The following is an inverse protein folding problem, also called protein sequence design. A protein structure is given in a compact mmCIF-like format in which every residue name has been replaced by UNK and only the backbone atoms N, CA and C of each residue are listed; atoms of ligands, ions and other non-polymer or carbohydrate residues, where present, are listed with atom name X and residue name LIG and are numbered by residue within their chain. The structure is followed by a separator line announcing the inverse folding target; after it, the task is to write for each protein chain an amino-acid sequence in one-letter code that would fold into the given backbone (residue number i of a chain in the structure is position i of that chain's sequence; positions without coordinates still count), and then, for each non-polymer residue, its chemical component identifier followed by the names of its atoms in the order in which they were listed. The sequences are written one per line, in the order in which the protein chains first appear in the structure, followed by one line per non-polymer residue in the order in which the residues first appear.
data_IF_504073477422
#
_entry.id   IF_504073477422
#
_cell.length_a   1.000
_cell.length_b   1.000
_cell.length_c   1.000
_cell.angle_alpha   90.00
_cell.angle_beta   90.00
_cell.angle_gamma   90.00
#
_symmetry.space_group_name_H-M   'P 1'
#
loop_
_entity.id
_entity.type
_entity.pdbx_description
1 polymer ?
#
# COMPACT_ATOMS: atom_id res chain seq x y z
N UNK A 1 -33.49 78.68 -79.41
CA UNK A 1 -32.55 78.27 -78.93
C UNK A 1 -32.04 78.36 -77.62
N UNK A 2 -32.36 79.26 -76.86
CA UNK A 2 -32.18 79.60 -75.52
C UNK A 2 -32.46 78.64 -74.65
N UNK A 3 -33.95 78.36 -74.54
CA UNK A 3 -34.70 77.36 -73.76
C UNK A 3 -33.78 75.97 -73.89
N UNK A 4 -33.13 75.69 -74.94
CA UNK A 4 -32.50 74.46 -74.75
C UNK A 4 -31.00 74.09 -74.47
N UNK A 5 -30.53 75.13 -74.81
CA UNK A 5 -29.36 75.80 -74.06
C UNK A 5 -29.72 75.49 -72.24
N UNK A 6 -30.91 76.01 -72.15
CA UNK A 6 -31.01 76.21 -69.77
C UNK A 6 -31.26 74.90 -69.82
N UNK A 7 -31.69 74.26 -70.71
CA UNK A 7 -32.21 72.17 -70.05
C UNK A 7 -30.80 71.70 -70.49
N UNK A 8 -30.08 71.95 -71.28
CA UNK A 8 -28.99 71.28 -71.49
C UNK A 8 -27.80 71.71 -70.41
N UNK A 9 -27.76 73.21 -69.88
CA UNK A 9 -26.93 73.33 -68.25
C UNK A 9 -27.37 72.78 -67.13
N UNK A 10 -28.82 72.99 -66.98
CA UNK A 10 -29.72 72.35 -66.21
C UNK A 10 -28.99 70.98 -66.04
N UNK A 11 -29.45 69.94 -67.27
CA UNK A 11 -29.02 68.65 -67.29
C UNK A 11 -27.18 68.63 -66.84
N UNK A 12 -26.22 68.58 -67.20
CA UNK A 12 -24.93 68.71 -67.13
C UNK A 12 -24.89 69.40 -65.41
N UNK A 13 -25.64 70.30 -64.94
CA UNK A 13 -25.39 70.36 -63.52
C UNK A 13 -25.92 69.44 -62.65
N UNK A 14 -27.09 68.45 -63.38
CA UNK A 14 -27.55 67.50 -62.28
C UNK A 14 -26.68 66.29 -62.59
N UNK A 15 -26.21 66.52 -63.85
CA UNK A 15 -25.00 64.49 -64.03
C UNK A 15 -24.07 65.05 -62.93
N UNK A 16 -23.28 66.32 -63.04
CA UNK A 16 -22.27 66.56 -62.12
C UNK A 16 -22.04 66.67 -60.04
N UNK A 17 -23.53 66.60 -59.81
CA UNK A 17 -24.23 66.28 -58.55
C UNK A 17 -24.23 64.99 -58.09
N UNK A 18 -24.50 64.39 -59.46
CA UNK A 18 -24.98 62.88 -59.31
C UNK A 18 -23.43 61.88 -59.68
N UNK A 19 -22.56 62.10 -60.02
CA UNK A 19 -21.38 61.63 -60.24
C UNK A 19 -20.30 61.37 -58.98
N UNK A 20 -19.56 60.12 -59.17
CA UNK A 20 -18.86 60.02 -58.10
C UNK A 20 -17.48 60.93 -58.08
N UNK A 21 -16.99 61.97 -56.87
CA UNK A 21 -16.01 62.44 -57.36
C UNK A 21 -14.63 61.42 -57.30
N UNK A 22 -13.69 61.97 -58.05
CA UNK A 22 -11.66 61.35 -57.39
C UNK A 22 -11.95 61.06 -56.47
N UNK A 23 -12.13 61.79 -55.04
CA UNK A 23 -12.03 61.94 -53.55
C UNK A 23 -13.14 60.30 -53.04
N UNK A 24 -13.92 60.85 -54.50
CA UNK A 24 -14.81 59.62 -53.36
C UNK A 24 -14.44 58.29 -53.91
N UNK A 25 -13.72 57.91 -55.43
CA UNK A 25 -13.03 56.74 -55.99
C UNK A 25 -11.95 56.42 -54.62
N UNK A 26 -11.31 57.54 -54.64
CA UNK A 26 -10.21 57.20 -53.87
C UNK A 26 -10.25 56.65 -52.26
N UNK A 27 -11.45 57.25 -51.42
CA UNK A 27 -11.72 57.07 -50.37
C UNK A 27 -12.61 55.66 -50.58
N UNK A 28 -13.40 54.80 -51.37
CA UNK A 28 -13.54 53.46 -51.69
C UNK A 28 -11.97 53.02 -51.82
N UNK A 29 -11.60 52.94 -52.63
CA UNK A 29 -10.46 52.24 -53.02
C UNK A 29 -9.19 51.89 -51.94
N UNK A 30 -9.32 52.68 -50.92
CA UNK A 30 -8.55 53.00 -49.48
C UNK A 30 -8.89 52.13 -48.53
N UNK A 31 -10.81 51.96 -48.29
CA UNK A 31 -11.31 51.22 -47.50
C UNK A 31 -11.58 49.92 -47.99
N UNK A 32 -11.93 49.46 -49.38
CA UNK A 32 -11.61 48.24 -49.87
C UNK A 32 -10.67 47.18 -49.26
N UNK A 33 -11.06 45.87 -49.16
CA UNK A 33 -10.18 45.09 -49.35
C UNK A 33 -9.87 44.93 -50.67
N UNK A 34 -8.06 44.47 -50.94
CA UNK A 34 -6.76 44.33 -52.17
C UNK A 34 -6.98 42.50 -51.56
N UNK A 35 -7.31 41.99 -53.11
CA UNK A 35 -6.90 40.85 -53.38
C UNK A 35 -5.57 40.62 -52.61
N UNK A 36 -4.54 41.17 -52.50
CA UNK A 36 -3.40 41.02 -51.53
C UNK A 36 -4.21 40.51 -50.07
N UNK A 37 -4.81 41.51 -49.37
CA UNK A 37 -5.40 41.27 -48.99
C UNK A 37 -6.40 39.76 -48.11
N UNK A 38 -7.00 39.54 -49.19
CA UNK A 38 -7.68 38.11 -49.41
C UNK A 38 -6.32 36.71 -49.64
N UNK A 39 -5.76 37.31 -49.68
CA UNK A 39 -4.52 36.12 -50.41
C UNK A 39 -3.79 36.02 -49.31
N UNK A 40 -3.82 37.18 -47.62
CA UNK A 40 -3.05 36.95 -47.03
C UNK A 40 -3.76 36.40 -45.89
N UNK A 41 -5.07 36.36 -45.89
CA UNK A 41 -5.98 35.49 -45.14
C UNK A 41 -6.47 34.50 -45.92
N UNK A 42 -6.11 34.20 -46.96
CA UNK A 42 -6.62 32.26 -47.17
C UNK A 42 -5.12 31.81 -46.41
N UNK A 43 -3.87 32.42 -46.56
CA UNK A 43 -2.47 31.58 -45.98
C UNK A 43 -2.38 31.67 -44.58
N UNK A 44 -2.89 32.59 -43.99
CA UNK A 44 -3.47 32.38 -41.96
C UNK A 44 -4.97 31.61 -42.23
N UNK A 45 -5.53 31.14 -42.86
CA UNK A 45 -6.61 29.74 -42.42
C UNK A 45 -5.96 28.99 -42.70
N UNK A 46 -5.02 28.66 -44.02
CA UNK A 46 -4.20 27.74 -44.22
C UNK A 46 -3.53 27.07 -43.25
N UNK A 47 -2.86 27.93 -42.93
CA UNK A 47 -1.35 27.61 -41.85
C UNK A 47 -2.63 27.55 -40.36
N UNK A 48 -4.07 28.07 -40.07
CA UNK A 48 -4.66 27.30 -38.82
C UNK A 48 -5.24 26.03 -38.75
N UNK A 49 -5.91 25.39 -40.42
CA UNK A 49 -6.41 24.45 -40.67
C UNK A 49 -5.19 23.27 -40.12
N UNK A 50 -3.60 23.74 -40.77
CA UNK A 50 -2.67 22.88 -41.21
C UNK A 50 -1.69 22.21 -39.33
N UNK A 51 -2.23 23.66 -38.41
CA UNK A 51 -1.61 23.71 -36.99
C UNK A 51 -2.95 23.09 -35.64
N UNK A 52 -3.91 23.60 -36.15
CA UNK A 52 -4.79 23.08 -35.39
C UNK A 52 -5.29 21.52 -35.13
N UNK A 53 -5.24 21.13 -33.59
CA UNK A 53 -5.50 19.29 -33.32
C UNK A 53 -7.02 19.24 -34.38
N UNK A 54 -6.83 18.18 -35.28
CA UNK A 54 -7.99 17.66 -35.38
C UNK A 54 -8.27 16.48 -34.46
N UNK A 55 -9.88 16.21 -34.80
CA UNK A 55 -10.85 15.37 -33.99
C UNK A 55 -9.96 13.70 -33.23
N UNK A 56 -9.29 13.47 -34.47
CA UNK A 56 -8.41 12.09 -34.36
C UNK A 56 -7.65 12.36 -33.80
N UNK A 57 -6.63 13.66 -33.51
CA UNK A 57 -5.60 14.00 -32.30
C UNK A 57 -6.15 14.17 -30.92
N UNK A 58 -7.43 14.95 -30.91
CA UNK A 58 -8.17 14.88 -29.57
C UNK A 58 -8.40 13.55 -29.39
N UNK A 59 -9.51 12.44 -30.07
CA UNK A 59 -9.39 11.16 -29.59
C UNK A 59 -8.56 10.25 -29.46
N UNK A 60 -7.01 10.14 -29.85
CA UNK A 60 -5.92 9.67 -29.49
C UNK A 60 -4.97 10.29 -28.11
N UNK A 61 -5.20 11.29 -27.98
CA UNK A 61 -4.59 11.61 -26.38
C UNK A 61 -6.10 11.22 -25.38
N UNK A 62 -7.23 11.80 -26.05
CA UNK A 62 -8.46 10.55 -24.84
C UNK A 62 -7.83 9.35 -24.54
N UNK A 63 -7.54 8.76 -25.42
CA UNK A 63 -7.59 6.88 -25.50
C UNK A 63 -5.84 6.76 -24.62
N UNK A 64 -4.69 8.01 -24.67
CA UNK A 64 -3.56 8.17 -23.87
C UNK A 64 -4.15 8.23 -22.72
N UNK A 65 -4.93 9.26 -21.93
CA UNK A 65 -5.33 9.49 -20.47
C UNK A 65 -5.71 8.87 -19.93
N UNK A 66 -5.20 8.43 -18.88
CA UNK A 66 -5.36 7.56 -17.79
C UNK A 66 -7.41 8.32 -17.29
N UNK A 67 -8.42 7.80 -17.55
CA UNK A 67 -9.64 7.97 -17.17
C UNK A 67 -10.60 7.97 -15.84
N UNK A 68 -11.31 8.82 -15.46
CA UNK A 68 -11.79 8.61 -13.72
C UNK A 68 -11.99 7.25 -13.96
N UNK A 69 -12.44 6.47 -14.83
CA UNK A 69 -12.72 4.77 -14.20
C UNK A 69 -11.20 4.29 -14.03
N UNK A 70 -10.38 4.52 -14.78
CA UNK A 70 -8.93 3.94 -14.32
C UNK A 70 -8.45 4.04 -12.95
N UNK A 71 -8.87 5.26 -12.17
CA UNK A 71 -8.74 6.15 -11.16
C UNK A 71 -9.15 5.88 -10.37
N UNK A 72 -10.64 5.34 -10.47
CA UNK A 72 -11.05 4.48 -9.43
C UNK A 72 -11.24 3.03 -9.20
N UNK A 73 -10.73 2.32 -10.85
CA UNK A 73 -10.06 0.75 -10.42
C UNK A 73 -8.88 0.82 -9.46
N UNK A 74 -7.78 1.54 -9.93
CA UNK A 74 -6.75 1.99 -9.30
C UNK A 74 -6.92 2.07 -6.93
N UNK A 75 -8.16 2.99 -6.96
CA UNK A 75 -8.42 3.09 -5.63
C UNK A 75 -8.99 2.00 -5.14
N UNK A 76 -9.78 1.22 -6.06
CA UNK A 76 -10.00 -0.17 -5.39
C UNK A 76 -8.92 -1.15 -5.03
N UNK A 77 -8.24 -1.33 -6.02
CA UNK A 77 -6.53 -1.97 -5.69
C UNK A 77 -6.48 -1.63 -4.65
N UNK A 78 -5.64 -0.44 -4.43
CA UNK A 78 -5.07 -0.13 -3.15
C UNK A 78 -5.92 -0.39 -1.89
N UNK A 79 -7.27 0.09 -2.11
CA UNK A 79 -7.67 -0.61 -0.82
C UNK A 79 -8.09 -1.92 -0.21
N UNK A 80 -7.79 -2.39 -1.55
CA UNK A 80 -7.82 -3.73 -1.08
C UNK A 80 -6.34 -4.39 -0.60
N UNK A 81 -5.18 -3.53 -1.68
CA UNK A 81 -4.02 -4.11 -0.93
C UNK A 81 -3.71 -3.76 0.58
N UNK A 82 -4.23 -2.42 0.87
CA UNK A 82 -4.26 -1.36 2.29
C UNK A 82 -5.29 -2.73 3.31
N UNK A 83 -5.75 -3.39 2.76
CA UNK A 83 -6.62 -4.28 3.73
C UNK A 83 -6.18 -5.64 4.11
N UNK A 84 -5.03 -5.99 2.88
CA UNK A 84 -4.76 -7.41 2.78
C UNK A 84 -3.47 -7.57 3.26
N UNK A 85 -2.36 -6.46 3.08
CA UNK A 85 -1.14 -6.60 3.83
C UNK A 85 -0.35 -6.47 5.42
N UNK A 86 0.24 -7.11 5.51
CA UNK A 86 0.80 -6.25 6.96
C UNK A 86 1.04 -5.56 6.95
N UNK A 87 0.54 -4.90 8.32
CA UNK A 87 1.01 -3.36 8.90
C UNK A 87 1.85 -3.41 9.92
N UNK A 88 2.53 -1.87 10.18
CA UNK A 88 3.62 -1.94 11.28
C UNK A 88 2.66 -2.58 12.68
N UNK A 89 1.55 -2.51 12.85
CA UNK A 89 1.12 -2.88 13.72
C UNK A 89 1.12 -4.34 14.12
N UNK A 90 1.41 -5.22 12.75
CA UNK A 90 1.07 -7.16 12.85
C UNK A 90 2.20 -7.48 13.12
N UNK A 91 3.22 -6.47 13.26
CA UNK A 91 4.40 -6.85 13.56
C UNK A 91 5.26 -6.73 14.61
N UNK A 92 4.14 -5.86 15.42
CA UNK A 92 4.66 -5.15 16.75
C UNK A 92 5.23 -6.05 17.79
N UNK A 93 4.30 -6.95 17.75
CA UNK A 93 4.52 -8.14 18.82
C UNK A 93 6.02 -8.90 18.29
N UNK A 94 6.23 -8.84 17.29
CA UNK A 94 7.52 -10.28 16.95
C UNK A 94 8.77 -10.19 17.84
N UNK A 95 9.39 -9.10 18.39
CA UNK A 95 9.84 -8.99 19.20
C UNK A 95 9.93 -9.73 20.31
N UNK A 96 8.85 -9.81 20.79
CA UNK A 96 8.40 -10.22 22.33
C UNK A 96 7.90 -11.53 22.19
N UNK A 97 7.37 -12.26 21.52
CA UNK A 97 7.19 -13.37 20.69
C UNK A 97 8.23 -13.88 20.19
N UNK A 98 9.50 -13.58 19.78
CA UNK A 98 10.87 -13.71 19.44
C UNK A 98 11.84 -14.04 21.19
N UNK A 99 11.69 -13.16 22.05
CA UNK A 99 11.95 -13.87 23.21
C UNK A 99 11.33 -14.55 23.95
N UNK A 100 10.10 -14.43 24.13
CA UNK A 100 9.15 -16.02 24.70
C UNK A 100 9.77 -17.38 23.99
N UNK A 101 10.12 -17.13 22.93
CA UNK A 101 10.46 -18.51 22.27
C UNK A 101 11.75 -18.44 22.63
N UNK A 102 12.94 -17.81 22.66
CA UNK A 102 14.09 -17.52 23.37
C UNK A 102 14.08 -18.88 24.53
N UNK A 103 12.91 -17.85 26.12
CA UNK A 103 13.28 -18.06 27.12
C UNK A 103 12.49 -20.44 26.99
N UNK A 104 11.87 -20.18 26.34
CA UNK A 104 11.29 -21.62 26.28
C UNK A 104 12.42 -22.58 25.38
N UNK A 105 13.56 -21.81 25.01
CA UNK A 105 13.93 -22.82 24.33
C UNK A 105 15.31 -23.05 25.64
N UNK A 106 15.60 -22.06 26.07
CA UNK A 106 16.48 -22.28 27.18
C UNK A 106 15.99 -23.15 27.91
N UNK A 107 14.93 -23.34 28.10
CA UNK A 107 14.41 -24.37 29.50
C UNK A 107 14.20 -25.64 28.56
N UNK A 108 13.70 -25.48 27.63
CA UNK A 108 13.90 -26.82 27.03
C UNK A 108 15.48 -27.49 26.83
N UNK A 109 16.32 -26.99 26.66
CA UNK A 109 17.39 -27.16 26.91
C UNK A 109 17.99 -28.02 28.11
N UNK A 110 17.65 -27.11 29.14
CA UNK A 110 17.30 -27.88 30.41
C UNK A 110 17.12 -29.25 30.96
N UNK A 111 16.52 -29.46 30.40
CA UNK A 111 15.17 -30.87 30.52
C UNK A 111 16.58 -32.11 30.53
N UNK A 112 17.62 -32.64 29.34
CA UNK A 112 18.71 -33.29 29.55
C UNK A 112 18.90 -33.60 31.24
N UNK A 113 19.35 -32.46 31.47
CA UNK A 113 19.91 -32.17 32.56
C UNK A 113 19.36 -32.69 33.72
N UNK A 114 18.02 -32.28 33.93
CA UNK A 114 16.98 -32.26 34.76
C UNK A 114 16.73 -33.78 34.82
N UNK A 115 16.51 -34.24 33.52
CA UNK A 115 16.04 -35.78 33.67
C UNK A 115 17.23 -36.89 33.95
N UNK A 116 18.67 -36.17 33.72
CA UNK A 116 19.69 -37.36 34.29
C UNK A 116 19.88 -37.24 36.09
N UNK A 117 19.89 -35.77 36.15
CA UNK A 117 19.47 -35.22 38.02
C UNK A 117 18.45 -36.36 38.76
N UNK A 118 17.14 -36.40 38.02
CA UNK A 118 16.34 -37.15 38.26
C UNK A 118 16.21 -38.85 38.47
N UNK A 119 17.33 -39.20 37.50
CA UNK A 119 17.19 -40.15 37.61
C UNK A 119 18.71 -40.84 38.28
N UNK A 120 19.60 -39.91 38.31
CA UNK A 120 20.27 -40.65 39.62
C UNK A 120 19.91 -40.35 41.00
N UNK A 121 18.92 -39.28 41.45
CA UNK A 121 18.30 -39.45 42.49
C UNK A 121 17.40 -40.18 43.13
N UNK A 122 16.55 -40.76 41.74
CA UNK A 122 15.78 -42.10 42.11
C UNK A 122 16.43 -43.79 42.23
N UNK A 123 17.99 -43.86 41.59
CA UNK A 123 18.88 -44.67 42.18
C UNK A 123 19.24 -45.18 43.49
N UNK A 124 19.86 -43.80 44.06
CA UNK A 124 20.23 -43.56 45.40
C UNK A 124 18.81 -43.55 46.04
N UNK A 125 17.35 -43.45 45.71
CA UNK A 125 16.22 -43.77 46.49
C UNK A 125 16.36 -45.14 46.98
N UNK A 126 16.43 -46.15 45.29
CA UNK A 126 16.24 -47.39 45.68
C UNK A 126 17.10 -47.90 46.69
N UNK A 127 18.71 -47.59 46.68
CA UNK A 127 19.85 -47.53 47.39
C UNK A 127 18.92 -47.56 49.64
N UNK A 128 18.22 -46.15 49.44
CA UNK A 128 17.52 -45.82 50.72
C UNK A 128 16.54 -46.93 51.26
N UNK A 129 16.04 -47.33 50.38
CA UNK A 129 14.83 -48.55 50.04
C UNK A 129 15.57 -49.75 50.90
N UNK A 130 16.59 -49.85 49.71
CA UNK A 130 17.28 -51.20 49.97
C UNK A 130 17.98 -51.08 51.22
N UNK A 131 18.29 -50.53 52.07
CA UNK A 131 19.27 -50.58 53.38
C UNK A 131 18.20 -50.46 54.32
N UNK A 132 17.10 -49.91 54.29
CA UNK A 132 16.23 -49.29 55.53
C UNK A 132 15.21 -50.98 55.23
N UNK A 133 15.29 -51.59 54.45
CA UNK A 133 15.07 -53.05 54.69
C UNK A 133 15.53 -54.05 55.31
N UNK A 134 16.78 -53.52 55.01
CA UNK A 134 17.72 -54.71 55.66
C UNK A 134 18.13 -54.23 57.40
N UNK A 135 17.87 -52.80 57.60
CA UNK A 135 17.76 -52.46 58.87
C UNK A 135 16.38 -52.60 59.24
N UNK A 136 15.55 -52.90 58.67
CA UNK A 136 14.09 -52.92 59.29
C UNK A 136 14.25 -54.94 60.24
N UNK A 137 15.10 -55.53 59.47
CA UNK A 137 15.20 -57.00 59.49
C UNK A 137 16.11 -57.51 60.41
N UNK A 138 17.55 -56.34 60.67
CA UNK A 138 18.20 -56.46 61.30
C UNK A 138 17.96 -56.16 62.80
N UNK A 139 16.73 -55.03 62.71
CA UNK A 139 15.95 -54.72 64.56
C UNK A 139 15.56 -56.01 64.63
N UNK A 140 14.63 -56.45 63.87
CA UNK A 140 13.59 -57.40 64.10
C UNK A 140 14.47 -59.06 64.87
N UNK A 141 15.43 -59.14 63.86
CA UNK A 141 16.03 -59.97 64.53
C UNK A 141 16.80 -59.61 65.85
N UNK A 142 17.08 -58.56 66.40
CA UNK A 142 17.75 -58.16 67.48
C UNK A 142 16.76 -58.34 68.33
N UNK A 143 15.10 -57.74 68.34
CA UNK A 143 14.11 -57.74 68.84
C UNK A 143 13.68 -59.46 69.95
N UNK A 144 14.00 -60.24 68.87
CA UNK A 144 13.83 -61.75 69.25
C UNK A 144 14.93 -62.57 69.60
N UNK A 145 16.21 -61.80 69.51
CA UNK A 145 17.42 -62.34 70.45
C UNK A 145 16.75 -61.45 71.93
N UNK A 146 16.85 -60.97 72.17
CA UNK A 146 15.94 -59.82 73.37
C UNK A 146 15.39 -60.83 74.22
N UNK A 147 14.17 -61.30 73.34
CA UNK A 147 13.48 -61.79 73.97
C UNK A 147 13.60 -63.36 74.49
N UNK A 148 14.62 -63.96 74.14
CA UNK A 148 14.99 -65.54 74.37
C UNK A 148 15.88 -65.21 75.53
N UNK A 149 17.05 -64.01 75.14
CA UNK A 149 17.68 -63.45 76.77
C UNK A 149 16.93 -63.49 78.06
N UNK A 150 15.40 -62.34 77.36
CA UNK A 150 14.95 -61.98 78.72
C UNK A 150 14.15 -63.27 79.56
N UNK A 151 13.65 -63.93 78.45
CA UNK A 151 12.91 -65.78 79.04
C UNK A 151 14.29 -66.51 79.72
N UNK A 152 15.50 -66.74 79.37
CA UNK A 152 16.46 -67.49 80.03
C UNK A 152 16.90 -66.93 80.76
N UNK A 153 16.88 -65.94 81.16
CA UNK A 153 17.34 -64.85 82.19
C UNK A 153 16.59 -64.67 83.49
N UNK A 154 14.89 -65.01 83.38
CA UNK A 154 13.79 -65.15 83.92
C UNK A 154 13.71 -66.99 84.24
N UNK A 155 13.86 -67.13 83.46
CA UNK A 155 13.79 -69.05 84.44
C UNK A 155 15.61 -69.30 84.89
N UNK A 156 16.12 -68.69 84.96
CA UNK A 156 17.04 -68.83 86.02
C UNK A 156 17.33 -68.67 87.25
N UNK A 157 16.86 -67.04 87.00
CA UNK A 157 16.09 -66.41 88.58
C UNK A 157 14.78 -67.07 89.30
N UNK A 158 14.33 -67.94 88.63
CA UNK A 158 13.04 -68.96 88.90
C UNK A 158 13.49 -70.23 89.98
N UNK A 159 14.33 -70.63 89.78
CA UNK A 159 15.24 -72.04 90.54
C UNK A 159 15.98 -71.16 91.85
#
# INVERSE_FOLDING_TARGET
MGDMLKRIFDELASLREHMATKDDIASIEQRMATKDDIAAMDKRIEHIEQTMATKDDIASIEQRMATKDDIATMDKRIGHIEQTMATKDDIADLPLIKQAVFEILEAVNEIPTIKQNLADMSEKLEDVIATQARHELAIQSLAVRSLVHENEIRALKAK
#
